data_IF_342356257504
#
_entry.id   IF_342356257504
#
_cell.length_a   1.000
_cell.length_b   1.000
_cell.length_c   1.000
_cell.angle_alpha   90.00
_cell.angle_beta   90.00
_cell.angle_gamma   90.00
#
_symmetry.space_group_name_H-M   'P 1'
#
loop_
_entity.id
_entity.type
_entity.pdbx_description
1 polymer ?
#
# COMPACT_ATOMS: atom_id res chain seq x y z
N UNK A 1 -8.07 -9.10 -5.76
CA UNK A 1 -8.63 -7.92 -5.72
C UNK A 1 -9.83 -7.51 -6.44
N UNK A 2 -10.16 -6.78 -5.78
CA UNK A 2 -11.97 -6.63 -6.25
C UNK A 2 -11.93 -5.30 -6.55
N UNK A 3 -12.59 -5.54 -7.76
CA UNK A 3 -13.17 -4.32 -8.72
C UNK A 3 -12.92 -2.59 -8.58
N UNK A 4 -13.00 -2.71 -7.21
CA UNK A 4 -13.10 -0.93 -6.68
C UNK A 4 -11.37 -0.42 -6.53
N UNK A 5 -11.26 -1.47 -5.53
CA UNK A 5 -9.68 -1.67 -5.74
C UNK A 5 -8.98 -1.31 -7.31
N UNK A 6 -9.11 -2.13 -8.23
CA UNK A 6 -8.56 -2.39 -9.04
C UNK A 6 -8.74 -0.69 -10.49
N UNK A 7 -9.96 0.04 -10.17
CA UNK A 7 -10.28 1.14 -10.69
C UNK A 7 -9.39 2.01 -10.10
N UNK A 8 -9.34 2.27 -8.58
CA UNK A 8 -8.63 3.10 -7.88
C UNK A 8 -6.86 2.93 -8.21
N UNK A 9 -6.61 1.77 -8.40
CA UNK A 9 -5.01 1.92 -8.66
C UNK A 9 -4.99 2.32 -10.24
N UNK A 10 -6.37 2.13 -11.52
CA UNK A 10 -6.01 2.26 -12.34
C UNK A 10 -5.92 4.14 -12.50
N UNK A 11 -6.75 4.82 -11.66
CA UNK A 11 -7.14 6.27 -11.42
C UNK A 11 -5.68 7.09 -10.95
N UNK A 12 -5.39 6.57 -10.07
CA UNK A 12 -4.00 6.68 -9.68
C UNK A 12 -2.71 6.56 -10.70
N UNK A 13 -2.82 6.01 -11.78
CA UNK A 13 -2.49 5.85 -12.90
C UNK A 13 -1.17 4.51 -12.73
N UNK A 14 -2.10 3.37 -12.16
CA UNK A 14 -0.94 1.98 -11.66
C UNK A 14 -2.23 0.89 -12.57
N UNK A 15 -1.51 0.56 -13.62
CA UNK A 15 -2.03 -0.51 -14.38
C UNK A 15 -1.38 -1.88 -14.37
N UNK A 16 -1.80 -2.73 -14.21
CA UNK A 16 -1.55 -3.91 -14.13
C UNK A 16 -3.11 -4.96 -14.54
N UNK A 17 -2.86 -6.36 -15.36
CA UNK A 17 -3.27 -7.05 -15.69
C UNK A 17 -3.65 -8.14 -15.11
N UNK A 18 -2.91 -8.59 -14.23
CA UNK A 18 -2.09 -9.40 -13.25
C UNK A 18 -2.22 -9.24 -11.91
N UNK A 19 -2.96 -9.83 -10.67
CA UNK A 19 -2.40 -8.81 -9.34
C UNK A 19 -0.93 -9.55 -9.25
N UNK A 20 -0.67 -10.55 -9.54
CA UNK A 20 1.08 -11.33 -9.85
C UNK A 20 1.64 -9.74 -10.11
N UNK A 21 1.21 -9.40 -11.23
CA UNK A 21 2.29 -8.26 -11.79
C UNK A 21 2.70 -6.88 -11.01
N UNK A 22 2.04 -7.09 -10.11
CA UNK A 22 2.31 -6.08 -8.67
C UNK A 22 3.64 -6.31 -7.97
N UNK A 23 3.76 -7.57 -7.93
CA UNK A 23 5.28 -7.65 -7.58
C UNK A 23 6.43 -7.22 -7.93
N UNK A 24 7.15 -6.53 -7.62
CA UNK A 24 8.56 -5.61 -8.33
C UNK A 24 8.01 -4.49 -9.14
N UNK A 25 7.18 -3.97 -9.19
CA UNK A 25 6.55 -2.39 -9.61
C UNK A 25 6.88 -1.92 -9.01
N UNK A 26 7.87 -0.38 -9.93
CA UNK A 26 7.84 0.65 -9.56
C UNK A 26 6.94 1.87 -9.93
N UNK A 27 7.10 2.40 -8.43
CA UNK A 27 5.71 3.59 -8.63
C UNK A 27 6.68 5.23 -8.00
N UNK A 28 6.50 5.82 -9.47
CA UNK A 28 6.97 7.40 -8.93
C UNK A 28 7.01 7.92 -7.56
N UNK A 29 7.23 8.28 -6.61
CA UNK A 29 6.26 8.60 -5.15
C UNK A 29 5.59 9.92 -5.52
N UNK A 30 6.09 11.07 -6.75
CA UNK A 30 5.14 11.87 -6.86
C UNK A 30 3.84 11.48 -7.16
N UNK A 31 3.59 10.36 -8.28
CA UNK A 31 2.33 10.07 -8.66
C UNK A 31 1.37 9.75 -7.58
N UNK A 32 1.70 9.76 -6.52
CA UNK A 32 0.76 9.32 -5.55
C UNK A 32 0.47 10.52 -4.54
N UNK A 33 0.81 11.94 -4.84
CA UNK A 33 1.06 12.94 -4.05
C UNK A 33 -0.01 14.26 -4.46
N UNK A 34 -0.68 13.45 -5.57
CA UNK A 34 -1.42 13.81 -6.47
C UNK A 34 -2.81 14.10 -5.41
N UNK A 35 -3.21 15.27 -4.75
CA UNK A 35 -4.73 15.82 -4.43
C UNK A 35 -5.40 15.61 -5.53
N UNK A 36 -5.13 16.38 -6.72
CA UNK A 36 -5.96 16.00 -8.39
C UNK A 36 -6.87 14.46 -8.15
N UNK A 37 -5.65 13.80 -7.73
CA UNK A 37 -6.26 12.09 -8.47
C UNK A 37 -7.00 11.68 -7.11
N UNK A 38 -6.82 12.51 -6.04
CA UNK A 38 -7.30 11.80 -4.83
C UNK A 38 -8.91 12.13 -4.44
N UNK A 39 -9.34 13.47 -4.83
CA UNK A 39 -10.64 13.75 -5.27
C UNK A 39 -10.86 13.06 -6.24
N UNK A 40 -10.75 12.37 -7.52
CA UNK A 40 -11.07 11.39 -8.08
C UNK A 40 -11.55 10.21 -7.44
N UNK A 41 -10.57 10.17 -7.08
CA UNK A 41 -10.87 8.28 -6.52
C UNK A 41 -11.56 8.76 -4.94
N UNK A 42 -11.53 10.02 -4.05
CA UNK A 42 -12.59 9.92 -3.26
C UNK A 42 -14.31 9.71 -3.53
N UNK A 43 -14.59 9.85 -4.93
CA UNK A 43 -15.76 9.55 -5.39
C UNK A 43 -16.27 8.09 -5.00
N UNK A 44 -15.46 7.09 -5.57
CA UNK A 44 -14.92 5.61 -5.37
C UNK A 44 -14.91 4.88 -3.48
N UNK A 45 -14.72 5.53 -2.65
CA UNK A 45 -14.57 5.69 -1.33
C UNK A 45 -16.03 4.49 -1.14
N UNK A 46 -17.13 5.35 -1.19
CA UNK A 46 -18.29 4.93 -0.93
C UNK A 46 -18.50 3.31 -0.97
N UNK A 47 -18.39 2.55 -2.32
CA UNK A 47 -18.23 1.56 -2.82
C UNK A 47 -17.12 0.48 -1.79
N UNK A 48 -15.89 1.47 -1.80
CA UNK A 48 -14.83 0.63 -1.11
C UNK A 48 -15.08 0.27 0.14
N UNK A 49 -16.09 1.38 0.90
CA UNK A 49 -16.69 1.26 2.23
C UNK A 49 -17.59 0.01 2.62
N UNK A 50 -18.13 -0.59 1.61
CA UNK A 50 -19.04 -1.65 1.37
C UNK A 50 -18.07 -3.28 1.53
N UNK A 51 -16.54 -3.06 0.89
CA UNK A 51 -15.66 -4.07 1.58
C UNK A 51 -15.23 -3.73 2.66
N UNK A 52 -14.34 -2.73 2.87
CA UNK A 52 -13.86 -2.96 3.71
C UNK A 52 -14.02 -1.93 5.09
N UNK A 53 -13.84 -2.30 6.19
CA UNK A 53 -14.35 -1.44 7.12
C UNK A 53 -13.29 0.02 7.75
N UNK A 54 -13.92 0.67 7.77
CA UNK A 54 -13.26 2.48 8.14
C UNK A 54 -12.58 2.09 9.85
N UNK A 55 -13.18 1.14 10.63
CA UNK A 55 -11.95 0.70 11.80
C UNK A 55 -10.62 -0.46 11.06
N UNK A 56 -10.87 -1.17 10.34
CA UNK A 56 -10.01 -1.55 9.72
C UNK A 56 -8.58 -0.80 8.28
N UNK A 57 -9.28 0.28 7.69
CA UNK A 57 -8.61 1.28 6.65
C UNK A 57 -9.11 2.64 7.22
N UNK A 58 -7.79 3.48 7.89
CA UNK A 58 -7.89 4.67 7.74
C UNK A 58 -8.07 5.87 7.20
N UNK A 59 -7.54 5.29 5.72
CA UNK A 59 -8.02 5.86 4.27
C UNK A 59 -9.44 5.99 4.07
N UNK A 60 -10.29 5.39 4.78
CA UNK A 60 -11.59 5.16 4.35
C UNK A 60 -12.46 6.45 5.66
N UNK A 61 -11.69 6.97 6.79
CA UNK A 61 -12.39 7.49 7.94
C UNK A 61 -12.77 8.81 6.71
N UNK A 62 -14.38 9.54 7.91
CA UNK A 62 -14.73 10.46 7.12
C UNK A 62 -13.64 11.81 7.28
N UNK A 63 -12.70 12.18 8.17
CA UNK A 63 -11.77 12.51 7.71
C UNK A 63 -10.41 12.68 7.24
N UNK A 64 -10.35 11.61 6.84
CA UNK A 64 -8.60 11.31 6.26
C UNK A 64 -8.46 12.20 5.12
N UNK A 65 -8.92 12.99 4.86
CA UNK A 65 -8.43 13.73 4.02
C UNK A 65 -8.08 15.16 4.88
N UNK A 66 -8.23 15.39 5.71
CA UNK A 66 -8.37 16.70 6.77
C UNK A 66 -6.47 16.50 7.61
N UNK A 67 -6.88 14.72 8.46
CA UNK A 67 -5.28 14.45 9.26
C UNK A 67 -4.27 13.96 8.52
N UNK A 68 -4.63 13.35 7.38
CA UNK A 68 -3.58 12.25 6.52
C UNK A 68 -2.80 13.33 5.59
N UNK A 69 -1.65 13.57 5.77
CA UNK A 69 -0.69 14.44 4.84
C UNK A 69 -0.63 14.06 3.43
N UNK A 70 -0.94 12.90 3.04
CA UNK A 70 -0.51 12.16 1.55
C UNK A 70 -1.69 11.13 1.62
N UNK A 71 -3.27 11.44 1.85
CA UNK A 71 -4.22 10.60 1.65
C UNK A 71 -4.48 9.17 1.02
N UNK A 72 -4.01 9.48 -0.56
CA UNK A 72 -3.80 8.93 -1.52
C UNK A 72 -2.61 7.94 -1.42
N UNK A 73 -1.75 8.79 -1.00
CA UNK A 73 -0.80 7.10 -0.54
C UNK A 73 -0.75 6.43 0.80
N UNK A 74 -1.68 6.83 1.55
CA UNK A 74 -2.13 6.25 2.56
C UNK A 74 -3.45 5.16 1.65
N UNK A 75 -4.31 5.36 1.63
CA UNK A 75 -5.52 4.20 0.73
C UNK A 75 -4.53 3.23 0.04
N UNK A 76 -3.48 3.85 -1.53
CA UNK A 76 -2.70 2.45 -1.97
C UNK A 76 -2.39 1.56 -0.93
N UNK A 77 -1.38 2.25 -0.33
CA UNK A 77 -0.68 1.21 0.80
C UNK A 77 -1.63 0.38 1.49
N UNK A 78 -2.64 0.85 2.34
CA UNK A 78 -3.70 0.05 3.06
C UNK A 78 -4.75 -0.82 2.17
N UNK A 79 -4.36 -0.63 0.89
CA UNK A 79 -5.59 -1.58 -0.20
C UNK A 79 -4.31 -2.83 -0.70
N UNK A 80 -3.00 -2.32 -0.18
CA UNK A 80 -1.51 -3.52 -0.71
C UNK A 80 -1.82 -4.47 -0.09
N UNK A 81 -1.38 -3.98 1.27
CA UNK A 81 -1.44 -4.67 2.68
C UNK A 81 -2.62 -5.91 2.78
N UNK A 82 -4.08 -5.10 2.36
CA UNK A 82 -5.01 -6.32 1.85
C UNK A 82 -5.28 -7.50 1.35
N UNK A 83 -4.36 -7.37 0.15
CA UNK A 83 -3.77 -8.04 -0.60
C UNK A 83 -2.68 -8.72 -0.09
N UNK A 84 -1.92 -8.86 0.73
CA UNK A 84 -0.67 -8.98 1.36
C UNK A 84 0.56 -8.78 0.12
N UNK A 85 0.57 -7.39 -0.02
CA UNK A 85 1.28 -6.45 -0.61
C UNK A 85 1.60 -4.83 0.03
N UNK A 86 3.27 -5.11 0.27
CA UNK A 86 3.74 -3.95 0.67
C UNK A 86 4.45 -3.14 0.03
N UNK A 87 4.95 -1.67 0.41
CA UNK A 87 5.36 -0.85 -0.42
C UNK A 87 6.75 -0.14 -0.14
N UNK A 88 7.70 -0.56 -0.61
CA UNK A 88 9.24 -0.54 -0.15
C UNK A 88 9.79 0.96 -0.96
N UNK A 89 10.12 2.03 -0.05
CA UNK A 89 10.86 3.28 -0.46
C UNK A 89 12.40 3.19 -1.09
N UNK A 90 12.26 3.68 -2.08
CA UNK A 90 13.54 3.39 -2.92
C UNK A 90 13.97 4.95 -3.52
N UNK A 91 15.19 5.46 -3.35
CA UNK A 91 16.27 6.30 -3.73
C UNK A 91 16.76 5.75 -4.90
N UNK A 92 16.90 6.28 -5.77
CA UNK A 92 17.42 5.98 -7.32
C UNK A 92 18.38 7.56 -7.56
N UNK A 93 19.64 7.36 -7.91
CA UNK A 93 20.12 8.39 -8.79
C UNK A 93 20.04 8.94 -10.23
N UNK A 94 19.22 10.19 -10.03
CA UNK A 94 18.76 11.51 -11.27
C UNK A 94 19.95 12.49 -11.72
N UNK A 95 20.97 12.01 -11.97
CA UNK A 95 22.39 12.37 -12.27
C UNK A 95 22.68 13.68 -11.16
N UNK A 96 23.17 14.95 -11.51
CA UNK A 96 23.41 15.90 -10.57
C UNK A 96 22.79 17.06 -11.31
N UNK A 97 22.66 18.22 -10.46
CA UNK A 97 22.74 19.57 -10.82
C UNK A 97 23.91 20.13 -11.04
N UNK A 98 23.86 21.41 -12.42
CA UNK A 98 25.17 22.24 -12.97
C UNK A 98 25.96 22.59 -11.96
N UNK A 99 25.60 22.37 -11.02
CA UNK A 99 26.44 22.91 -9.47
C UNK A 99 27.12 21.95 -8.92
N UNK A 100 26.86 20.23 -9.58
CA UNK A 100 27.42 19.08 -9.13
C UNK A 100 26.89 18.31 -8.02
N UNK A 101 25.70 18.89 -7.49
CA UNK A 101 24.82 18.29 -6.72
C UNK A 101 24.26 17.04 -6.95
N UNK A 102 24.25 15.73 -6.52
CA UNK A 102 23.76 14.72 -6.46
C UNK A 102 21.86 14.85 -7.00
N UNK A 103 21.39 14.39 -7.80
CA UNK A 103 19.69 14.63 -7.78
C UNK A 103 19.34 12.98 -7.48
N UNK A 104 18.48 12.80 -6.57
CA UNK A 104 17.88 11.64 -6.01
C UNK A 104 15.82 11.53 -6.63
N UNK A 105 15.64 10.47 -7.04
CA UNK A 105 14.12 10.02 -7.47
C UNK A 105 13.88 9.21 -6.57
N UNK A 106 12.45 9.55 -6.19
CA UNK A 106 12.00 8.68 -4.87
C UNK A 106 10.89 7.55 -5.59
N UNK A 107 10.85 6.64 -5.73
CA UNK A 107 9.91 5.15 -6.15
C UNK A 107 9.64 4.53 -4.39
N UNK A 108 7.87 3.64 -5.46
CA UNK A 108 7.85 2.86 -3.56
C UNK A 108 8.24 1.59 -5.05
N UNK A 109 9.06 0.66 -4.32
CA UNK A 109 8.81 -0.68 -5.08
C UNK A 109 7.83 -1.80 -4.39
N UNK A 110 6.49 -2.39 -5.40
CA UNK A 110 5.44 -3.06 -4.31
C UNK A 110 6.67 -4.67 -4.41
N UNK A 111 6.09 -5.45 -3.28
CA UNK A 111 7.00 -6.33 -2.65
C UNK A 111 5.53 -7.18 -2.02
N UNK A 112 5.29 -8.72 -2.97
CA UNK A 112 4.63 -9.52 -2.21
C UNK A 112 5.18 -9.73 -1.19
N UNK A 113 4.41 -9.86 0.55
CA UNK A 113 4.67 -10.14 2.06
C UNK A 113 4.61 -11.74 2.13
N UNK A 114 6.02 -11.88 2.20
CA UNK A 114 5.70 -13.32 2.28
C UNK A 114 5.78 -13.96 3.60
N UNK A 115 4.62 -14.43 4.38
CA UNK A 115 4.11 -14.43 5.60
C UNK A 115 5.67 -15.83 5.81
N UNK A 116 6.51 -16.00 6.36
CA UNK A 116 7.53 -16.75 7.26
C UNK A 116 6.86 -17.53 8.36
N UNK A 117 5.94 -18.32 8.34
CA UNK A 117 5.47 -19.56 9.46
C UNK A 117 6.59 -19.82 10.50
N UNK A 118 7.26 -19.31 11.26
CA UNK A 118 7.65 -19.46 12.24
C UNK A 118 7.10 -19.04 13.48
N UNK A 119 6.81 -19.72 14.51
CA UNK A 119 6.06 -20.15 16.05
C UNK A 119 4.66 -20.67 15.92
N UNK A 120 4.53 -21.95 15.46
CA UNK A 120 4.03 -22.30 16.57
C UNK A 120 4.23 -24.10 16.78
N UNK A 121 5.57 -24.09 17.12
CA UNK A 121 5.64 -25.05 18.18
C UNK A 121 6.09 -24.77 19.13
N UNK A 122 6.08 -25.53 20.22
CA UNK A 122 6.39 -25.47 22.18
C UNK A 122 5.20 -24.83 22.64
N UNK A 123 4.51 -25.50 23.04
CA UNK A 123 4.14 -25.76 24.52
C UNK A 123 2.99 -26.81 24.79
N UNK A 124 2.36 -27.99 24.08
CA UNK A 124 1.86 -28.83 25.03
C UNK A 124 2.62 -30.23 25.58
N UNK A 125 3.80 -29.93 26.57
CA UNK A 125 3.52 -31.02 27.44
C UNK A 125 4.01 -30.47 29.01
N UNK A 126 2.79 -30.43 29.66
CA UNK A 126 2.79 -30.81 31.01
C UNK A 126 1.73 -31.13 31.48
N UNK A 127 0.68 -32.24 30.73
CA UNK A 127 -0.03 -32.65 31.84
C UNK A 127 0.40 -34.35 31.87
N UNK A 128 0.21 -34.66 32.51
CA UNK A 128 0.94 -36.28 33.52
C UNK A 128 2.18 -36.79 34.37
N UNK A 129 1.77 -36.37 35.65
CA UNK A 129 2.02 -36.97 36.71
C UNK A 129 1.52 -37.08 37.52
N UNK A 130 0.47 -38.02 38.30
CA UNK A 130 0.78 -38.75 39.33
C UNK A 130 -0.18 -38.98 40.74
N UNK A 131 -1.36 -38.44 40.31
CA UNK A 131 -1.92 -39.64 41.34
C UNK A 131 -1.29 -39.78 43.04
#
# INVERSE_FOLDING_TARGET
>A
MDEYSKKIFATSGISFENISDLDGLMIPREQLLSDSKYDEIKKLIPELKKIYSSSFMTGLQRNAYKHQKWPLLNLIRQILNAYNYEMEPIRKSDGYTLEGVKKYKRFFQIKKIIIKNNTIENNNNNNNEKN
#
